data_IF_658393208869
#
_entry.id   IF_658393208869
#
_cell.length_a   1.000
_cell.length_b   1.000
_cell.length_c   1.000
_cell.angle_alpha   90.00
_cell.angle_beta   90.00
_cell.angle_gamma   90.00
#
_symmetry.space_group_name_H-M   'P 1'
#
loop_
_entity.id
_entity.type
_entity.pdbx_description
1 polymer ?
#
# COMPACT_ATOMS: atom_id res chain seq x y z
N UNK A 1 -93.05 -76.35 -42.71
CA UNK A 1 -91.92 -75.58 -43.13
C UNK A 1 -91.33 -74.55 -42.11
N UNK A 2 -91.01 -74.94 -40.95
CA UNK A 2 -90.14 -73.84 -39.58
C UNK A 2 -89.07 -74.61 -39.30
N UNK A 3 -88.54 -76.15 -39.77
CA UNK A 3 -87.36 -76.61 -39.11
C UNK A 3 -86.27 -76.10 -40.35
N UNK A 4 -86.43 -76.06 -42.01
CA UNK A 4 -85.76 -75.33 -42.34
C UNK A 4 -85.42 -74.13 -42.63
N UNK A 5 -86.23 -73.44 -42.35
CA UNK A 5 -85.77 -71.54 -41.75
C UNK A 5 -85.02 -71.66 -40.59
N UNK A 6 -85.05 -72.14 -39.43
CA UNK A 6 -83.81 -72.47 -38.44
C UNK A 6 -83.00 -73.10 -38.71
N UNK A 7 -82.96 -73.98 -39.57
CA UNK A 7 -81.12 -74.53 -39.79
C UNK A 7 -80.25 -73.49 -40.18
N UNK A 8 -81.21 -72.72 -41.20
CA UNK A 8 -80.48 -71.64 -42.34
C UNK A 8 -80.21 -70.33 -41.53
N UNK A 9 -80.93 -70.17 -40.82
CA UNK A 9 -80.05 -69.36 -39.65
C UNK A 9 -79.29 -69.54 -38.64
N UNK A 10 -79.02 -71.04 -38.23
CA UNK A 10 -78.08 -71.11 -37.35
C UNK A 10 -76.59 -71.19 -38.77
N UNK A 11 -76.78 -71.74 -39.68
CA UNK A 11 -76.03 -71.41 -40.63
C UNK A 11 -75.05 -70.60 -40.72
N UNK A 12 -76.12 -69.44 -41.27
CA UNK A 12 -75.67 -68.58 -41.44
C UNK A 12 -75.05 -67.87 -40.26
N UNK A 13 -75.76 -67.54 -38.83
CA UNK A 13 -75.00 -67.30 -38.07
C UNK A 13 -73.05 -68.09 -37.40
N UNK A 14 -72.87 -69.26 -37.86
CA UNK A 14 -71.79 -69.92 -37.91
C UNK A 14 -71.52 -69.18 -38.97
N UNK A 15 -71.41 -69.05 -40.03
CA UNK A 15 -70.49 -68.45 -40.57
C UNK A 15 -70.06 -66.79 -40.79
N UNK A 16 -70.78 -66.15 -40.01
CA UNK A 16 -70.69 -64.71 -39.28
C UNK A 16 -69.70 -64.97 -38.44
N UNK A 17 -70.14 -65.48 -36.93
CA UNK A 17 -68.87 -66.40 -36.23
C UNK A 17 -68.07 -66.52 -36.57
N UNK A 18 -67.64 -67.45 -37.51
CA UNK A 18 -65.97 -67.98 -38.39
C UNK A 18 -65.62 -66.61 -39.28
N UNK A 19 -66.51 -66.19 -39.45
CA UNK A 19 -65.82 -64.79 -40.29
C UNK A 19 -65.56 -64.05 -39.43
N UNK A 20 -66.02 -63.66 -38.43
CA UNK A 20 -65.92 -62.28 -37.37
C UNK A 20 -64.38 -62.56 -36.54
N UNK A 21 -64.34 -63.94 -36.20
CA UNK A 21 -63.61 -64.95 -35.67
C UNK A 21 -62.22 -65.23 -36.48
N UNK A 22 -61.94 -65.32 -37.93
CA UNK A 22 -61.25 -65.76 -38.64
C UNK A 22 -60.30 -64.20 -38.82
N UNK A 23 -60.92 -63.20 -38.69
CA UNK A 23 -60.59 -61.65 -39.07
C UNK A 23 -59.95 -60.95 -37.87
N UNK A 24 -60.92 -61.84 -36.86
CA UNK A 24 -59.98 -61.19 -35.15
C UNK A 24 -58.37 -61.48 -35.31
N UNK A 25 -58.72 -62.59 -35.54
CA UNK A 25 -57.23 -63.46 -35.45
C UNK A 25 -56.30 -63.46 -36.33
N UNK A 26 -56.52 -62.74 -37.52
CA UNK A 26 -55.74 -61.98 -38.19
C UNK A 26 -55.25 -60.54 -38.07
N UNK A 27 -55.79 -59.58 -37.25
CA UNK A 27 -55.73 -58.75 -36.80
C UNK A 27 -54.97 -58.43 -35.48
N UNK A 28 -54.97 -59.28 -34.95
CA UNK A 28 -53.99 -60.25 -33.88
C UNK A 28 -52.73 -60.41 -34.20
N UNK A 29 -52.87 -61.74 -35.22
CA UNK A 29 -51.56 -61.94 -35.83
C UNK A 29 -50.42 -60.78 -36.28
N UNK A 30 -51.29 -60.03 -37.16
CA UNK A 30 -50.78 -58.64 -37.85
C UNK A 30 -50.48 -57.50 -37.29
N UNK A 31 -50.85 -57.78 -35.87
CA UNK A 31 -50.52 -56.21 -35.24
C UNK A 31 -49.26 -56.11 -34.89
N UNK A 32 -48.78 -55.16 -35.11
CA UNK A 32 -47.13 -54.78 -35.10
C UNK A 32 -47.16 -54.49 -33.78
N UNK A 33 -46.15 -55.24 -33.35
CA UNK A 33 -45.13 -55.30 -31.90
C UNK A 33 -44.65 -54.05 -32.04
N UNK A 34 -44.59 -53.05 -31.12
CA UNK A 34 -44.29 -51.60 -30.80
C UNK A 34 -43.11 -51.91 -30.17
N UNK A 35 -41.59 -51.74 -30.60
CA UNK A 35 -40.04 -51.94 -30.04
C UNK A 35 -40.47 -50.43 -29.09
N UNK A 36 -40.04 -50.79 -27.62
CA UNK A 36 -40.45 -49.41 -26.54
C UNK A 36 -39.06 -48.99 -27.56
N UNK A 37 -39.09 -47.27 -27.76
CA UNK A 37 -38.60 -46.34 -27.84
C UNK A 37 -37.51 -46.34 -26.91
N UNK A 38 -36.06 -46.87 -27.16
CA UNK A 38 -34.95 -46.35 -25.94
C UNK A 38 -34.68 -44.98 -26.19
N UNK A 39 -35.47 -44.32 -25.10
CA UNK A 39 -35.06 -43.06 -24.56
C UNK A 39 -34.20 -43.19 -24.10
N UNK A 40 -33.13 -43.21 -25.08
CA UNK A 40 -31.94 -42.84 -24.38
C UNK A 40 -32.11 -41.37 -23.83
N UNK A 41 -32.11 -40.57 -22.83
CA UNK A 41 -32.12 -39.19 -22.45
C UNK A 41 -30.75 -38.54 -23.00
N UNK A 42 -30.78 -37.81 -23.51
CA UNK A 42 -29.81 -37.00 -24.22
C UNK A 42 -29.09 -36.52 -23.27
N UNK A 43 -28.04 -36.61 -22.80
CA UNK A 43 -26.92 -36.68 -22.31
C UNK A 43 -26.45 -35.06 -22.30
N UNK A 44 -27.10 -33.86 -21.81
CA UNK A 44 -26.22 -32.79 -22.01
C UNK A 44 -24.42 -32.65 -22.01
N UNK A 45 -24.28 -32.71 -22.37
CA UNK A 45 -22.81 -32.36 -22.55
C UNK A 45 -22.59 -30.47 -22.44
N UNK A 46 -22.15 -31.07 -21.50
CA UNK A 46 -21.67 -29.47 -20.46
C UNK A 46 -20.01 -29.04 -20.28
N UNK A 47 -19.64 -27.77 -20.60
CA UNK A 47 -18.43 -27.99 -20.19
C UNK A 47 -17.84 -27.35 -18.78
N UNK A 48 -16.77 -28.08 -18.56
CA UNK A 48 -16.23 -28.16 -17.18
C UNK A 48 -14.74 -27.87 -17.17
N UNK A 49 -14.45 -26.87 -16.16
CA UNK A 49 -13.30 -26.82 -16.03
C UNK A 49 -12.39 -27.18 -15.05
N UNK A 50 -11.31 -28.13 -14.77
CA UNK A 50 -10.75 -28.18 -13.28
C UNK A 50 -10.00 -26.90 -12.87
N UNK A 51 -10.16 -26.94 -11.44
CA UNK A 51 -9.54 -25.93 -10.83
C UNK A 51 -8.54 -26.79 -10.27
N UNK A 52 -7.44 -25.80 -10.08
CA UNK A 52 -6.30 -26.35 -8.76
C UNK A 52 -5.77 -25.22 -8.12
N UNK A 53 -5.56 -24.95 -7.09
CA UNK A 53 -5.17 -24.36 -6.20
C UNK A 53 -3.93 -23.51 -6.53
N UNK A 54 -3.66 -22.34 -7.13
CA UNK A 54 -2.75 -21.26 -7.36
C UNK A 54 -2.46 -19.99 -6.39
N UNK A 55 -1.51 -19.52 -6.02
CA UNK A 55 -0.93 -18.73 -5.68
C UNK A 55 -1.02 -17.50 -6.35
N UNK A 56 -1.68 -16.77 -6.54
CA UNK A 56 -2.25 -15.70 -7.57
C UNK A 56 -1.45 -14.21 -6.73
N UNK A 57 -0.24 -13.71 -7.24
CA UNK A 57 -0.05 -12.32 -6.52
C UNK A 57 -0.49 -11.41 -7.49
N UNK A 58 -1.66 -10.42 -6.74
CA UNK A 58 -2.15 -9.33 -7.56
C UNK A 58 -1.30 -8.03 -6.96
N UNK A 59 -0.16 -7.35 -8.09
CA UNK A 59 0.47 -6.59 -8.31
C UNK A 59 -0.56 -5.44 -8.78
N UNK A 60 -0.29 -4.11 -7.57
CA UNK A 60 -1.28 -2.87 -7.83
C UNK A 60 -0.02 -2.16 -8.32
N UNK A 61 -0.19 -0.96 -9.47
CA UNK A 61 0.85 -0.63 -9.88
C UNK A 61 -0.33 0.76 -9.34
N UNK A 62 0.94 2.17 -8.29
CA UNK A 62 0.13 3.21 -7.54
C UNK A 62 1.35 4.46 -8.21
N UNK A 63 1.40 5.45 -8.35
CA UNK A 63 2.33 6.60 -8.46
C UNK A 63 2.15 7.25 -6.94
N UNK A 64 3.52 7.61 -6.83
CA UNK A 64 3.76 8.50 -5.44
C UNK A 64 4.80 9.51 -5.76
N UNK A 65 5.18 10.33 -4.86
CA UNK A 65 6.06 11.63 -5.17
C UNK A 65 7.47 10.87 -4.07
N UNK A 66 8.76 11.48 -4.06
CA UNK A 66 9.41 11.07 -3.11
C UNK A 66 9.93 12.49 -2.91
N UNK A 67 9.80 12.61 -1.59
CA UNK A 67 10.33 13.75 -0.51
C UNK A 67 11.21 13.60 0.03
N UNK A 68 12.00 14.71 0.31
CA UNK A 68 12.96 14.78 1.47
C UNK A 68 13.13 14.02 2.66
N UNK A 69 14.17 13.01 2.80
CA UNK A 69 13.42 12.58 4.32
C UNK A 69 13.41 13.77 5.91
N UNK A 70 14.34 14.57 5.14
CA UNK A 70 14.92 16.18 6.20
C UNK A 70 14.82 16.75 5.42
N UNK A 71 14.43 17.98 5.53
CA UNK A 71 14.94 19.22 5.23
C UNK A 71 15.01 20.76 6.24
N UNK A 72 15.72 21.40 6.29
CA UNK A 72 16.22 22.29 7.07
C UNK A 72 16.61 23.51 6.50
N UNK A 73 16.13 24.70 7.08
CA UNK A 73 16.43 26.08 6.75
C UNK A 73 17.89 26.70 7.29
N UNK A 74 18.43 26.83 6.68
CA UNK A 74 19.74 27.51 7.44
C UNK A 74 19.95 28.66 7.41
N UNK A 75 19.91 29.61 8.45
CA UNK A 75 19.87 31.13 8.62
C UNK A 75 21.05 31.64 10.07
N UNK A 76 22.09 32.47 9.59
CA UNK A 76 23.46 33.38 10.24
C UNK A 76 22.34 33.89 11.73
N UNK A 77 23.20 33.75 12.57
CA UNK A 77 22.93 34.21 13.89
C UNK A 77 23.04 35.41 13.64
N UNK A 78 24.02 35.79 12.94
CA UNK A 78 24.49 36.97 13.07
C UNK A 78 24.71 37.76 12.13
N UNK A 79 25.04 39.19 12.10
CA UNK A 79 24.55 40.45 10.93
C UNK A 79 26.11 40.07 10.46
N UNK A 80 25.89 40.43 8.95
CA UNK A 80 27.55 41.04 8.64
C UNK A 80 27.66 40.54 7.47
N UNK A 81 28.74 41.05 6.56
CA UNK A 81 28.92 40.46 5.36
C UNK A 81 29.62 38.93 4.92
N UNK A 82 28.70 38.60 3.94
CA UNK A 82 29.72 37.27 3.51
C UNK A 82 30.54 37.66 2.62
N UNK A 83 31.94 37.06 3.23
CA UNK A 83 33.30 36.93 2.43
C UNK A 83 33.89 35.68 2.08
N UNK A 84 33.29 34.43 2.17
CA UNK A 84 33.09 33.68 1.41
C UNK A 84 32.23 32.40 1.48
N UNK A 85 32.06 31.56 0.46
CA UNK A 85 31.27 30.80 -0.15
C UNK A 85 31.91 29.14 -0.16
N UNK A 86 30.82 28.39 0.34
CA UNK A 86 31.94 26.76 -0.36
C UNK A 86 31.35 27.03 -1.42
N UNK A 87 32.44 25.96 -2.57
CA UNK A 87 32.22 25.99 -4.01
C UNK A 87 30.98 25.00 -3.94
N UNK A 88 30.46 24.03 -3.77
CA UNK A 88 29.68 23.37 -3.44
C UNK A 88 28.46 23.61 -2.70
N UNK A 89 28.26 24.77 -2.29
CA UNK A 89 26.92 25.57 -1.85
C UNK A 89 26.49 26.06 -3.49
N UNK A 90 25.84 24.78 -4.09
CA UNK A 90 24.88 25.19 -5.35
C UNK A 90 23.77 24.57 -5.21
N UNK A 91 22.96 24.25 -5.92
CA UNK A 91 21.71 23.61 -6.41
C UNK A 91 22.06 22.23 -7.18
N UNK A 92 22.05 21.80 -5.96
CA UNK A 92 22.37 20.18 -6.34
C UNK A 92 23.90 19.23 -5.90
N UNK A 93 24.35 20.57 -5.18
CA UNK A 93 25.26 20.03 -4.26
C UNK A 93 25.32 19.55 -3.16
N UNK A 94 26.60 18.84 -3.16
CA UNK A 94 26.41 17.65 -1.52
C UNK A 94 27.89 18.38 -0.63
N UNK A 95 27.52 18.38 0.58
CA UNK A 95 28.42 18.55 1.53
C UNK A 95 28.13 17.68 2.73
N UNK A 96 28.69 17.73 3.49
CA UNK A 96 29.63 16.73 5.01
C UNK A 96 29.33 17.78 6.01
N UNK A 97 28.90 17.04 6.70
CA UNK A 97 28.95 17.28 8.46
C UNK A 97 30.20 17.93 9.01
N UNK A 98 30.13 19.57 9.30
CA UNK A 98 30.87 20.04 10.00
C UNK A 98 31.78 21.20 8.41
N UNK A 99 31.44 21.15 7.35
CA UNK A 99 31.89 21.71 6.25
C UNK A 99 31.81 23.13 6.57
N UNK A 100 32.66 24.16 6.31
CA UNK A 100 32.06 25.47 6.29
C UNK A 100 31.56 26.18 5.53
N UNK A 101 30.19 26.52 4.95
CA UNK A 101 29.24 26.87 4.39
C UNK A 101 29.55 27.70 3.71
N UNK A 102 29.60 29.17 4.70
CA UNK A 102 29.62 30.28 4.35
C UNK A 102 30.89 31.31 5.93
N UNK A 103 31.65 32.08 5.13
CA UNK A 103 32.35 32.92 6.23
C UNK A 103 31.54 34.47 6.15
N UNK A 104 31.02 34.61 7.53
CA UNK A 104 31.11 35.93 7.70
C UNK A 104 31.96 37.08 8.08
N UNK A 105 32.62 38.44 7.79
CA UNK A 105 33.15 39.17 7.57
C UNK A 105 33.46 39.41 9.73
N UNK A 106 34.78 38.87 10.26
CA UNK A 106 34.50 38.94 11.82
C UNK A 106 35.23 40.09 11.96
N UNK A 107 35.49 40.84 11.39
CA UNK A 107 36.49 42.33 12.13
C UNK A 107 35.88 43.20 13.13
N UNK A 108 34.27 43.42 12.70
CA UNK A 108 33.67 44.06 14.17
C UNK A 108 33.90 43.43 15.49
N UNK A 109 33.69 42.28 15.13
CA UNK A 109 33.32 41.20 16.29
C UNK A 109 34.83 40.97 17.29
N UNK A 110 35.97 41.03 16.27
CA UNK A 110 37.14 40.58 16.78
C UNK A 110 37.36 42.17 17.89
N UNK A 111 37.49 43.44 16.62
CA UNK A 111 37.16 44.63 17.94
C UNK A 111 36.75 44.72 18.79
N UNK A 112 35.12 44.32 18.87
CA UNK A 112 34.58 44.26 20.46
C UNK A 112 35.44 43.15 21.40
N UNK A 113 35.53 42.13 20.60
CA UNK A 113 36.57 41.11 21.50
C UNK A 113 37.82 41.64 21.85
N UNK A 114 39.05 42.05 21.49
CA UNK A 114 39.58 43.05 21.86
C UNK A 114 39.54 44.20 22.93
N UNK A 115 38.47 44.73 22.79
CA UNK A 115 37.80 46.29 23.58
C UNK A 115 37.53 45.61 25.30
N UNK A 116 36.79 44.41 24.49
CA UNK A 116 36.23 43.88 25.97
C UNK A 116 37.61 43.51 26.70
N UNK A 117 38.35 42.64 26.00
CA UNK A 117 39.44 41.98 26.90
C UNK A 117 40.71 43.31 27.43
N UNK A 118 40.56 44.45 26.77
CA UNK A 118 41.56 45.17 27.44
C UNK A 118 40.51 46.05 28.35
N UNK A 119 39.52 46.24 28.41
CA UNK A 119 39.07 46.58 29.48
C UNK A 119 38.53 46.03 30.83
N UNK A 120 39.03 44.57 30.88
CA UNK A 120 38.87 43.28 31.69
C UNK A 120 40.33 43.43 32.37
N UNK A 121 41.43 44.11 31.77
CA UNK A 121 42.92 43.92 32.15
C UNK A 121 42.99 45.29 32.75
N UNK A 122 42.13 46.14 32.93
CA UNK A 122 42.18 47.38 33.13
C UNK A 122 41.72 47.61 34.24
N UNK A 123 40.26 46.50 34.51
CA UNK A 123 39.99 46.34 35.69
C UNK A 123 40.79 45.45 36.50
N UNK A 124 41.94 44.65 36.89
CA UNK A 124 42.54 43.71 37.19
C UNK A 124 43.65 44.79 37.74
N UNK A 125 43.96 45.70 37.06
CA UNK A 125 44.67 46.28 37.08
C UNK A 125 44.43 47.60 38.33
N UNK A 126 42.81 47.50 38.68
CA UNK A 126 42.50 48.61 39.40
C UNK A 126 42.47 47.59 40.39
N UNK A 127 41.58 46.89 40.68
CA UNK A 127 41.68 45.94 41.74
C UNK A 127 43.02 45.59 42.41
N UNK A 128 44.18 45.45 41.68
CA UNK A 128 45.65 45.35 42.23
C UNK A 128 45.97 46.54 42.81
N UNK A 129 45.98 47.66 42.30
CA UNK A 129 46.23 48.68 43.11
C UNK A 129 45.39 48.90 44.61
N UNK A 130 43.86 48.71 44.48
CA UNK A 130 43.95 49.21 45.35
C UNK A 130 43.98 48.09 46.48
N UNK A 131 44.18 46.49 46.12
CA UNK A 131 44.96 46.18 47.35
C UNK A 131 45.99 46.44 47.90
N UNK A 132 47.02 47.05 46.62
CA UNK A 132 48.35 47.92 47.59
C UNK A 132 47.44 48.89 48.02
N UNK A 133 47.14 49.88 47.95
CA UNK A 133 46.42 50.98 48.69
C UNK A 133 45.76 50.18 50.10
N UNK A 134 45.24 49.17 50.27
CA UNK A 134 44.50 48.22 51.57
C UNK A 134 45.68 48.32 52.18
N UNK A 135 46.88 47.10 51.37
CA UNK A 135 47.80 46.87 52.51
C UNK A 135 48.77 48.29 53.36
N UNK A 136 49.15 49.14 52.38
CA UNK A 136 49.67 50.17 52.86
C UNK A 136 48.56 51.30 54.16
N UNK A 137 47.28 51.35 54.00
CA UNK A 137 46.40 51.62 54.51
C UNK A 137 46.32 50.56 56.30
N UNK A 138 46.87 49.87 55.57
CA UNK A 138 46.69 48.73 56.90
C UNK A 138 47.40 48.74 57.74
N UNK A 139 48.87 49.09 57.44
CA UNK A 139 50.14 49.29 57.82
C UNK A 139 50.04 50.80 58.90
N UNK A 140 49.88 51.79 57.83
CA UNK A 140 49.63 52.93 58.79
C UNK A 140 48.73 53.12 59.77
N UNK A 141 47.37 52.20 60.13
CA UNK A 141 46.57 51.91 61.51
C UNK A 141 47.31 51.43 62.28
N UNK A 142 48.21 50.56 61.74
CA UNK A 142 48.72 49.99 63.16
C UNK A 142 49.90 50.53 63.86
N UNK A 143 50.70 51.29 62.92
CA UNK A 143 51.64 52.40 63.61
C UNK A 143 50.88 53.19 64.27
N UNK A 144 49.75 54.01 64.22
CA UNK A 144 49.64 54.93 64.98
C UNK A 144 48.21 54.33 66.26
N UNK A 145 48.59 52.92 66.05
CA UNK A 145 47.66 52.62 67.89
C UNK A 145 48.62 51.81 68.27
N UNK A 146 49.99 51.93 68.30
CA UNK A 146 51.41 51.43 68.86
C UNK A 146 51.98 52.40 69.67
#
# INVERSE_FOLDING_TARGET
MKRARAAFQFLASLLVLGGAGSVAWLLLKTAPTTEPEDTRQAVKIVRVIDLKPTDERIVVSAWGSVIPAREVTMEPQVSGRVIAQHESLIPGGRLSAGEELVRIDPADYEMALIERKAELEEAHYESEVERGRQLIAKREWEQLKA
#
